data_IF_710088487195
#
_entry.id   IF_710088487195
#
_cell.length_a   1.000
_cell.length_b   1.000
_cell.length_c   1.000
_cell.angle_alpha   90.00
_cell.angle_beta   90.00
_cell.angle_gamma   90.00
#
_symmetry.space_group_name_H-M   'P 1'
#
loop_
_entity.id
_entity.type
_entity.pdbx_description
1 polymer ?
#
# COMPACT_ATOMS: atom_id res chain seq x y z
N UNK A 1 58.01 25.82 38.12
CA UNK A 1 57.21 25.69 37.19
C UNK A 1 58.07 24.26 36.37
N UNK A 2 57.59 23.30 36.48
CA UNK A 2 57.27 22.10 35.31
C UNK A 2 58.00 21.94 34.17
N UNK A 3 58.99 21.44 33.33
CA UNK A 3 59.06 20.15 33.24
C UNK A 3 58.05 19.59 32.89
N UNK A 4 58.34 18.67 31.51
CA UNK A 4 58.54 17.46 30.93
C UNK A 4 58.84 17.31 29.77
N UNK A 5 59.59 17.07 28.63
CA UNK A 5 60.11 16.57 27.51
C UNK A 5 59.75 14.44 27.82
N UNK A 6 59.17 14.37 26.86
CA UNK A 6 59.63 12.67 26.43
C UNK A 6 59.83 12.64 24.73
N UNK A 7 60.61 12.27 24.05
CA UNK A 7 61.27 11.80 22.34
C UNK A 7 61.33 10.45 22.68
N UNK A 8 61.54 9.96 21.40
CA UNK A 8 61.99 8.95 20.88
C UNK A 8 61.30 7.19 20.72
N UNK A 9 60.89 6.74 19.85
CA UNK A 9 62.09 6.11 18.77
C UNK A 9 61.12 5.74 17.88
N UNK A 10 61.72 5.45 16.51
CA UNK A 10 61.86 5.25 15.24
C UNK A 10 62.74 4.40 15.22
N UNK A 11 62.48 3.05 14.73
CA UNK A 11 63.33 1.88 13.59
C UNK A 11 63.02 0.51 13.16
N UNK A 12 62.87 0.53 11.93
CA UNK A 12 62.07 0.23 10.53
C UNK A 12 63.56 -1.49 10.83
N UNK A 13 62.70 -2.57 10.05
CA UNK A 13 63.52 -3.29 9.11
C UNK A 13 63.61 -4.70 9.38
N UNK A 14 63.51 -5.74 8.44
CA UNK A 14 63.98 -6.75 7.86
C UNK A 14 63.53 -8.15 8.37
N UNK A 15 64.17 -9.57 8.09
CA UNK A 15 63.49 -10.17 6.97
C UNK A 15 64.04 -11.50 7.25
N UNK A 16 63.08 -12.50 6.69
CA UNK A 16 63.73 -13.85 6.18
C UNK A 16 63.70 -15.08 7.17
N UNK A 17 62.67 -16.24 7.30
CA UNK A 17 62.54 -17.23 6.08
C UNK A 17 63.92 -18.13 7.07
N UNK A 18 63.48 -19.49 7.26
CA UNK A 18 62.94 -21.12 6.71
C UNK A 18 62.71 -21.78 7.82
N UNK A 19 61.84 -22.65 8.04
CA UNK A 19 60.79 -23.75 7.20
C UNK A 19 60.98 -25.21 7.34
N UNK A 20 59.65 -25.81 7.14
CA UNK A 20 59.60 -27.22 7.10
C UNK A 20 58.71 -27.49 7.96
N UNK A 21 57.81 -29.04 8.00
CA UNK A 21 56.65 -29.21 6.80
C UNK A 21 55.88 -30.15 7.50
N UNK A 22 54.86 -31.01 6.57
CA UNK A 22 54.17 -31.25 6.87
C UNK A 22 53.88 -32.58 7.74
N UNK A 23 52.39 -33.12 8.54
CA UNK A 23 51.98 -34.38 9.06
C UNK A 23 50.78 -34.56 8.63
N UNK A 24 50.06 -35.52 7.34
CA UNK A 24 49.37 -36.62 6.78
C UNK A 24 47.93 -36.88 8.42
N UNK A 25 47.21 -37.07 7.02
CA UNK A 25 45.65 -37.44 6.99
C UNK A 25 45.52 -38.93 8.00
N UNK A 26 44.29 -38.61 8.90
CA UNK A 26 44.09 -40.23 9.96
C UNK A 26 42.68 -40.41 10.17
N UNK A 27 41.96 -41.54 10.69
CA UNK A 27 40.95 -41.85 9.36
C UNK A 27 39.51 -42.15 10.23
N UNK A 28 38.59 -41.84 9.09
CA UNK A 28 36.88 -43.07 9.95
C UNK A 28 36.83 -43.76 10.23
N UNK A 29 35.77 -43.76 11.69
CA UNK A 29 35.86 -45.16 12.12
C UNK A 29 34.63 -45.75 11.70
N UNK A 30 34.96 -46.92 11.08
CA UNK A 30 34.27 -48.29 11.06
C UNK A 30 33.89 -48.59 12.45
N UNK A 31 32.49 -48.83 11.99
CA UNK A 31 31.58 -49.50 13.03
C UNK A 31 30.49 -50.38 12.62
N UNK A 32 30.69 -51.70 13.27
CA UNK A 32 30.48 -53.12 12.64
C UNK A 32 29.62 -53.34 11.83
N UNK A 33 29.62 -54.15 10.35
CA UNK A 33 28.36 -55.09 10.06
C UNK A 33 27.94 -56.19 11.05
N UNK A 34 26.89 -56.18 11.79
CA UNK A 34 25.95 -57.14 11.71
C UNK A 34 25.00 -57.86 10.95
N UNK A 35 24.46 -58.43 10.36
CA UNK A 35 23.63 -58.80 9.56
C UNK A 35 22.14 -58.82 10.23
N UNK A 36 21.32 -58.63 9.59
CA UNK A 36 19.65 -59.26 9.78
C UNK A 36 18.95 -58.59 8.56
N UNK A 37 18.58 -59.44 7.96
CA UNK A 37 16.64 -59.37 6.88
C UNK A 37 17.06 -57.93 6.19
N UNK A 38 16.46 -58.59 5.05
CA UNK A 38 15.68 -57.48 4.09
C UNK A 38 14.34 -57.39 4.35
N UNK A 39 13.82 -55.66 4.37
CA UNK A 39 12.25 -55.34 5.06
C UNK A 39 11.66 -54.77 3.13
N UNK A 40 10.49 -55.79 3.62
CA UNK A 40 9.44 -55.63 2.18
C UNK A 40 9.39 -54.43 1.76
N UNK A 41 8.99 -54.59 0.63
CA UNK A 41 8.71 -53.05 -0.07
C UNK A 41 7.51 -52.07 1.07
N UNK A 42 7.87 -50.61 1.16
CA UNK A 42 6.60 -50.13 1.65
C UNK A 42 5.39 -49.56 0.56
N UNK A 43 4.43 -50.35 1.14
CA UNK A 43 3.07 -49.16 0.35
C UNK A 43 3.15 -48.46 0.49
N UNK A 44 2.68 -47.62 -0.94
CA UNK A 44 2.61 -45.96 -1.09
C UNK A 44 2.14 -45.31 0.08
N UNK A 45 2.73 -44.43 0.63
CA UNK A 45 2.05 -43.62 1.29
C UNK A 45 1.27 -42.58 0.73
N UNK A 46 0.39 -42.41 1.23
CA UNK A 46 -1.03 -41.17 0.71
C UNK A 46 0.44 -39.77 0.65
N UNK A 47 -0.36 -39.30 -0.37
CA UNK A 47 0.10 -38.17 -1.14
C UNK A 47 -0.55 -36.69 0.21
N UNK A 48 0.87 -36.00 0.11
CA UNK A 48 0.44 -35.02 1.19
C UNK A 48 -0.60 -34.27 0.98
N UNK A 49 -1.72 -33.85 2.08
CA UNK A 49 -2.83 -33.04 1.70
C UNK A 49 -2.58 -31.94 1.07
N UNK A 50 -2.35 -31.28 -0.40
CA UNK A 50 -2.63 -30.10 -0.95
C UNK A 50 -3.08 -28.49 -0.03
N UNK A 51 -2.60 -28.18 0.59
CA UNK A 51 -3.01 -26.93 1.04
C UNK A 51 -3.57 -26.16 -0.50
N UNK A 52 -5.30 -26.31 -0.13
CA UNK A 52 -6.26 -25.93 -1.02
C UNK A 52 -5.10 -23.94 -0.96
N UNK A 53 -4.57 -24.08 -1.66
CA UNK A 53 -4.64 -22.67 -2.77
C UNK A 53 -5.93 -22.09 -2.93
N UNK A 54 -6.54 -21.33 -2.32
CA UNK A 54 -7.66 -20.78 -2.70
C UNK A 54 -7.97 -19.89 -3.72
N UNK A 55 -7.96 -20.76 -5.06
CA UNK A 55 -8.42 -20.03 -5.70
C UNK A 55 -9.64 -19.20 -6.68
N UNK A 56 -9.64 -18.53 -5.26
CA UNK A 56 -11.09 -17.95 -5.89
C UNK A 56 -11.17 -16.78 -6.32
N UNK A 57 -11.02 -17.43 -7.61
CA UNK A 57 -11.25 -16.93 -8.72
C UNK A 57 -11.89 -17.68 -9.82
N UNK A 58 -13.17 -18.15 -9.89
CA UNK A 58 -13.98 -18.98 -10.92
C UNK A 58 -13.84 -18.84 -12.55
N UNK A 59 -13.27 -17.60 -12.56
CA UNK A 59 -13.08 -16.45 -14.11
C UNK A 59 -11.94 -17.43 -15.11
N UNK A 60 -11.31 -18.37 -14.23
CA UNK A 60 -10.38 -18.92 -14.94
C UNK A 60 -10.37 -20.59 -15.82
N UNK A 61 -11.64 -20.12 -16.88
CA UNK A 61 -11.82 -20.91 -17.56
C UNK A 61 -10.69 -20.47 -18.41
N UNK A 62 -9.68 -21.50 -19.09
CA UNK A 62 -8.96 -20.72 -20.59
C UNK A 62 -9.76 -20.17 -21.38
N UNK A 63 -9.49 -18.98 -21.90
CA UNK A 63 -9.92 -18.19 -22.79
C UNK A 63 -10.13 -18.46 -24.20
N UNK A 64 -11.21 -19.15 -24.15
CA UNK A 64 -11.79 -19.94 -25.29
C UNK A 64 -12.52 -19.29 -26.52
N UNK A 65 -12.34 -18.36 -27.76
CA UNK A 65 -13.65 -18.35 -28.36
C UNK A 65 -12.26 -17.36 -29.64
N UNK A 66 -12.99 -16.87 -30.64
CA UNK A 66 -12.20 -16.11 -31.71
C UNK A 66 -11.74 -15.09 -31.25
N UNK A 67 -10.23 -14.75 -31.47
CA UNK A 67 -9.77 -13.86 -31.63
C UNK A 67 -9.54 -12.92 -32.35
N UNK A 68 -9.91 -11.25 -32.39
CA UNK A 68 -9.60 -10.57 -33.86
C UNK A 68 -8.49 -9.91 -33.63
N UNK A 69 -7.49 -10.14 -34.66
CA UNK A 69 -5.97 -9.06 -34.65
C UNK A 69 -6.59 -7.57 -35.27
N UNK A 70 -6.33 -6.61 -34.61
CA UNK A 70 -6.33 -5.33 -34.69
C UNK A 70 -5.38 -4.90 -35.93
N UNK A 71 -4.01 -5.61 -35.81
CA UNK A 71 -2.42 -4.91 -36.43
C UNK A 71 -2.93 -4.70 -37.89
N UNK A 72 -3.60 -5.07 -38.76
CA UNK A 72 -4.38 -4.96 -40.08
C UNK A 72 -4.75 -3.71 -40.40
N UNK A 73 -5.57 -2.75 -39.33
CA UNK A 73 -6.06 -1.17 -39.32
C UNK A 73 -5.17 -0.24 -39.73
N UNK A 74 -5.31 0.89 -40.18
CA UNK A 74 -4.62 1.51 -40.45
C UNK A 74 -3.46 1.94 -39.07
N UNK A 75 -2.61 2.53 -39.96
CA UNK A 75 -1.25 2.46 -38.81
C UNK A 75 -1.82 3.63 -37.51
N UNK A 76 -2.31 4.77 -37.77
CA UNK A 76 -2.39 5.83 -36.86
C UNK A 76 -3.23 5.76 -36.40
N UNK A 77 -4.48 5.06 -36.13
CA UNK A 77 -5.76 4.52 -35.45
C UNK A 77 -6.03 3.51 -35.52
N UNK A 78 -6.16 2.26 -34.55
CA UNK A 78 -6.54 1.05 -34.95
C UNK A 78 -8.10 0.80 -34.70
N UNK A 79 -9.00 1.18 -35.23
CA UNK A 79 -10.56 0.96 -35.15
C UNK A 79 -10.78 -0.10 -35.24
N UNK A 80 -11.98 -0.77 -34.81
CA UNK A 80 -13.26 -1.82 -34.80
C UNK A 80 -14.63 -1.59 -34.14
N UNK A 81 -15.76 -1.53 -34.66
CA UNK A 81 -16.96 -1.50 -34.44
C UNK A 81 -17.48 -2.73 -34.58
N UNK A 82 -18.19 -2.96 -33.71
CA UNK A 82 -19.43 -4.24 -33.95
C UNK A 82 -20.17 -4.38 -32.59
N UNK A 83 -20.83 -5.44 -31.80
CA UNK A 83 -21.50 -5.72 -31.59
C UNK A 83 -20.95 -7.08 -30.35
N UNK A 84 -21.34 -6.69 -29.34
CA UNK A 84 -20.92 -8.09 -28.03
C UNK A 84 -21.42 -9.27 -28.23
N UNK A 85 -21.79 -10.32 -29.02
CA UNK A 85 -21.79 -11.26 -29.28
C UNK A 85 -21.80 -12.37 -28.58
N UNK A 86 -21.31 -12.47 -27.33
CA UNK A 86 -21.32 -13.24 -26.25
C UNK A 86 -20.83 -12.64 -24.68
N UNK A 87 -20.41 -13.03 -23.60
CA UNK A 87 -19.97 -12.21 -22.88
C UNK A 87 -18.67 -11.31 -22.62
N UNK A 88 -18.08 -11.57 -23.64
CA UNK A 88 -16.82 -11.04 -24.12
C UNK A 88 -16.33 -11.13 -25.59
N UNK A 89 -16.26 -9.90 -26.11
CA UNK A 89 -15.10 -10.12 -27.29
C UNK A 89 -13.95 -9.69 -27.30
N UNK A 90 -12.82 -10.48 -27.94
CA UNK A 90 -11.51 -10.57 -27.71
C UNK A 90 -10.68 -10.17 -28.89
N UNK A 91 -9.42 -9.04 -28.61
CA UNK A 91 -8.64 -8.61 -29.86
C UNK A 91 -7.40 -8.76 -29.05
N UNK A 92 -6.49 -9.36 -30.31
CA UNK A 92 -4.68 -9.31 -30.22
C UNK A 92 -4.53 -7.63 -30.73
N UNK A 93 -3.45 -7.29 -30.23
CA UNK A 93 -2.72 -6.48 -31.11
C UNK A 93 -1.08 -6.47 -30.43
N UNK A 94 -0.63 -5.44 -31.22
CA UNK A 94 0.87 -5.98 -31.03
C UNK A 94 1.41 -4.62 -30.99
N UNK A 95 2.02 -4.49 -30.06
CA UNK A 95 2.80 -3.08 -29.48
C UNK A 95 4.04 -3.20 -29.83
N UNK A 96 4.86 -2.48 -30.40
CA UNK A 96 6.20 -2.60 -30.76
C UNK A 96 6.85 -1.94 -29.94
N UNK A 97 8.57 -2.03 -29.80
CA UNK A 97 9.19 -1.21 -28.39
C UNK A 97 8.96 0.03 -27.95
N UNK A 98 9.31 0.83 -27.15
CA UNK A 98 8.84 2.24 -27.35
C UNK A 98 7.76 2.69 -27.62
N UNK A 99 6.28 1.88 -28.19
CA UNK A 99 5.13 2.25 -28.40
C UNK A 99 4.70 2.41 -27.14
N UNK A 100 3.57 3.33 -27.06
CA UNK A 100 2.46 3.87 -26.15
C UNK A 100 1.11 4.52 -26.86
N UNK A 101 0.72 3.26 -26.29
CA UNK A 101 -1.34 3.42 -26.89
C UNK A 101 -1.91 4.10 -25.99
N UNK A 102 -3.35 4.95 -26.27
CA UNK A 102 -4.57 4.87 -25.42
C UNK A 102 -5.39 3.94 -25.95
N UNK A 103 -6.01 3.23 -25.65
CA UNK A 103 -7.34 2.22 -26.20
C UNK A 103 -8.01 2.58 -24.69
N UNK A 104 -9.50 2.94 -26.28
CA UNK A 104 -10.70 3.40 -25.28
C UNK A 104 -12.23 2.20 -26.07
N UNK A 105 -12.69 1.84 -24.82
CA UNK A 105 -13.79 1.12 -25.34
C UNK A 105 -15.30 1.84 -25.14
N UNK A 106 -16.08 2.01 -26.16
CA UNK A 106 -17.15 2.99 -25.96
C UNK A 106 -18.81 2.72 -26.60
N UNK A 107 -19.07 2.83 -25.91
CA UNK A 107 -20.43 2.47 -26.83
C UNK A 107 -20.97 2.86 -28.05
N UNK A 108 -21.41 2.56 -29.22
CA UNK A 108 -22.07 3.41 -30.03
C UNK A 108 -23.54 4.25 -30.07
N UNK A 109 -23.21 5.04 -30.57
CA UNK A 109 -24.79 6.00 -30.30
C UNK A 109 -25.48 5.93 -30.75
N UNK A 110 -26.81 5.43 -29.45
CA UNK A 110 -27.82 5.03 -29.18
C UNK A 110 -28.22 3.26 -28.41
N UNK A 111 -26.48 2.71 -28.11
CA UNK A 111 -26.58 1.73 -27.41
C UNK A 111 -25.90 2.42 -25.97
N UNK A 112 -26.99 1.42 -25.05
CA UNK A 112 -26.80 1.64 -23.82
C UNK A 112 -26.11 0.22 -23.54
N UNK A 113 -24.20 0.66 -23.17
CA UNK A 113 -23.99 -0.45 -22.57
C UNK A 113 -22.45 0.22 -21.64
N UNK A 114 -22.51 -0.19 -20.66
CA UNK A 114 -20.72 0.13 -19.98
C UNK A 114 -19.70 -0.49 -20.13
N UNK A 115 -19.15 -0.45 -21.03
CA UNK A 115 -18.02 -0.92 -21.36
C UNK A 115 -16.97 -1.43 -20.08
N UNK A 116 -16.50 -3.00 -20.19
CA UNK A 116 -15.35 -3.36 -19.23
C UNK A 116 -14.07 -3.73 -20.35
N UNK A 117 -13.25 -2.94 -19.61
CA UNK A 117 -11.98 -3.27 -20.47
C UNK A 117 -10.89 -3.96 -19.72
N UNK A 118 -10.69 -5.07 -20.21
CA UNK A 118 -9.60 -5.94 -19.54
C UNK A 118 -8.05 -5.92 -20.44
N UNK A 119 -7.01 -5.87 -20.05
CA UNK A 119 -6.01 -6.00 -21.33
C UNK A 119 -4.57 -6.90 -20.47
N UNK A 120 -4.42 -7.92 -21.50
CA UNK A 120 -3.46 -8.83 -20.74
C UNK A 120 -2.23 -8.86 -21.67
N UNK A 121 -1.13 -9.39 -20.79
CA UNK A 121 0.01 -9.58 -21.78
C UNK A 121 -0.47 -11.16 -21.94
N UNK A 122 -0.65 -11.61 -23.57
CA UNK A 122 -1.03 -12.43 -24.50
C UNK A 122 0.23 -13.31 -24.03
N UNK A 123 1.30 -13.16 -23.63
CA UNK A 123 2.17 -14.71 -23.75
C UNK A 123 2.47 -15.03 -22.71
N UNK A 124 2.04 -14.02 -21.09
CA UNK A 124 2.18 -14.62 -20.06
C UNK A 124 0.67 -14.73 -18.96
N UNK A 125 -0.45 -14.49 -19.73
CA UNK A 125 -2.06 -14.00 -19.59
C UNK A 125 -1.99 -13.31 -18.50
N UNK A 126 -1.16 -12.77 -18.17
CA UNK A 126 -0.94 -11.67 -16.93
C UNK A 126 -1.64 -10.72 -17.39
N UNK A 127 -2.91 -9.89 -16.51
CA UNK A 127 -3.85 -8.94 -16.63
C UNK A 127 -2.64 -7.57 -16.02
N UNK A 128 -2.97 -6.60 -17.10
CA UNK A 128 -1.69 -5.52 -17.26
C UNK A 128 -2.75 -4.52 -16.49
N UNK A 129 -4.01 -4.42 -17.00
CA UNK A 129 -4.88 -2.98 -16.60
C UNK A 129 -6.17 -3.34 -16.97
N UNK A 130 -6.97 -3.14 -16.05
CA UNK A 130 -8.53 -3.26 -16.21
C UNK A 130 -8.77 -1.54 -15.98
N UNK A 131 -9.92 -1.57 -16.69
CA UNK A 131 -11.07 -0.36 -16.77
C UNK A 131 -12.47 -0.53 -16.76
N UNK A 132 -13.43 0.35 -16.97
CA UNK A 132 -14.53 0.33 -16.93
C UNK A 132 -15.57 2.09 -17.25
N UNK A 133 -14.81 3.32 -16.54
CA UNK A 133 -15.34 4.01 -16.71
C UNK A 133 -14.31 5.25 -16.93
N UNK A 134 -13.43 5.11 -17.24
CA UNK A 134 -12.13 6.50 -17.52
C UNK A 134 -12.19 7.05 -18.57
N UNK A 135 -12.94 7.08 -18.94
CA UNK A 135 -12.85 7.59 -20.83
C UNK A 135 -14.13 8.53 -20.66
N UNK A 136 -14.78 8.78 -21.79
CA UNK A 136 -15.82 9.85 -22.01
C UNK A 136 -16.99 9.39 -21.51
N UNK A 137 -17.68 10.05 -20.66
CA UNK A 137 -19.26 9.16 -20.49
C UNK A 137 -19.05 7.68 -19.92
N UNK A 138 -19.67 6.48 -19.97
CA UNK A 138 -19.12 5.91 -19.18
C UNK A 138 -17.72 4.66 -20.40
N UNK A 139 -17.18 5.53 -21.36
CA UNK A 139 -16.17 4.40 -22.04
C UNK A 139 -14.98 3.85 -21.08
N UNK A 140 -14.48 2.90 -20.79
CA UNK A 140 -13.24 2.41 -20.77
C UNK A 140 -12.46 3.15 -21.27
N UNK A 141 -11.17 3.47 -20.36
CA UNK A 141 -9.94 3.96 -21.02
C UNK A 141 -8.97 3.58 -20.64
N UNK A 142 -7.80 3.10 -21.04
CA UNK A 142 -6.18 2.21 -20.62
C UNK A 142 -5.27 2.80 -21.50
N UNK A 143 -4.19 3.23 -20.67
CA UNK A 143 -3.01 3.52 -21.25
C UNK A 143 -1.87 2.59 -21.26
N UNK A 144 -1.49 2.31 -22.14
CA UNK A 144 -0.26 0.93 -22.13
C UNK A 144 1.13 1.80 -23.16
N UNK A 145 2.27 1.50 -22.37
CA UNK A 145 3.49 1.76 -22.93
C UNK A 145 4.23 -0.12 -23.04
N UNK A 146 4.86 -0.09 -24.17
CA UNK A 146 5.58 -1.46 -24.01
C UNK A 146 7.05 -0.94 -24.48
N UNK A 147 7.65 -1.34 -23.37
CA UNK A 147 9.08 -1.10 -23.20
C UNK A 147 10.12 -2.13 -24.13
N UNK A 148 9.70 -2.97 -24.12
CA UNK A 148 10.29 -4.20 -25.12
C UNK A 148 9.53 -4.67 -26.20
N UNK A 149 8.74 -4.36 -26.30
CA UNK A 149 6.95 -4.78 -27.62
C UNK A 149 6.86 -5.98 -26.77
N UNK A 150 5.16 -5.94 -26.81
CA UNK A 150 4.25 -7.01 -26.41
C UNK A 150 3.24 -6.88 -27.03
N UNK A 151 2.82 -8.20 -27.50
CA UNK A 151 1.09 -8.70 -27.74
C UNK A 151 0.74 -9.21 -26.91
N UNK A 152 -0.75 -7.91 -26.92
CA UNK A 152 -1.86 -7.76 -25.74
C UNK A 152 -2.38 -8.66 -26.43
N UNK A 153 -3.54 -9.24 -25.22
CA UNK A 153 -5.32 -9.26 -25.42
C UNK A 153 -6.12 -8.53 -24.52
N UNK A 154 -6.76 -8.20 -25.71
CA UNK A 154 -7.62 -6.84 -24.87
C UNK A 154 -8.87 -7.65 -24.63
N UNK A 155 -9.63 -7.66 -23.22
CA UNK A 155 -11.35 -8.80 -23.06
C UNK A 155 -12.28 -7.23 -23.15
N UNK A 156 -13.19 -7.61 -23.88
CA UNK A 156 -14.18 -6.08 -23.68
C UNK A 156 -15.37 -6.79 -23.46
N UNK A 157 -16.12 -6.65 -22.02
CA UNK A 157 -17.24 -7.21 -21.49
C UNK A 157 -18.12 -5.73 -21.61
N UNK A 158 -19.51 -6.04 -21.21
CA UNK A 158 -19.98 -4.57 -20.02
C UNK A 158 -20.29 -5.10 -18.57
N UNK A 159 -20.18 -4.02 -17.97
CA UNK A 159 -19.98 -3.49 -16.59
C UNK A 159 -21.49 -4.56 -16.00
N UNK A 160 -22.68 -4.50 -16.51
CA UNK A 160 -24.43 -4.79 -16.35
C UNK A 160 -24.64 -5.65 -17.54
N UNK A 161 -25.52 -6.18 -16.66
CA UNK A 161 -26.79 -7.06 -17.83
C UNK A 161 -27.34 -6.07 -18.87
N UNK A 162 -27.12 -6.10 -19.93
CA UNK A 162 -27.49 -5.48 -20.99
C UNK A 162 -28.56 -6.55 -21.71
N UNK A 163 -30.29 -6.04 -22.77
CA UNK A 163 -30.45 -6.52 -23.47
C UNK A 163 -30.03 -6.65 -24.84
N UNK A 164 -30.13 -7.76 -25.67
CA UNK A 164 -29.78 -7.46 -26.83
C UNK A 164 -28.05 -7.72 -27.52
N UNK A 165 -27.62 -7.54 -28.62
CA UNK A 165 -26.06 -7.47 -28.73
C UNK A 165 -25.64 -5.81 -28.96
N UNK A 166 -25.41 -5.27 -28.04
CA UNK A 166 -24.93 -4.10 -27.88
C UNK A 166 -23.70 -3.56 -28.79
N UNK A 167 -24.02 -2.27 -29.71
CA UNK A 167 -22.58 -1.98 -30.13
C UNK A 167 -22.13 -1.23 -29.74
N UNK A 168 -20.31 -1.41 -29.96
CA UNK A 168 -19.51 -0.64 -29.23
C UNK A 168 -18.20 -0.52 -30.34
N UNK A 169 -16.97 0.40 -29.46
CA UNK A 169 -16.43 1.16 -30.47
C UNK A 169 -15.19 0.18 -29.85
N UNK A 170 -13.67 0.07 -30.63
CA UNK A 170 -12.74 -0.20 -29.65
C UNK A 170 -11.72 0.57 -30.45
N UNK A 171 -11.27 1.57 -30.40
CA UNK A 171 -10.28 2.73 -30.99
C UNK A 171 -8.73 2.68 -29.82
N UNK A 172 -7.81 2.14 -30.66
CA UNK A 172 -6.24 2.49 -30.06
C UNK A 172 -5.65 3.71 -31.10
N UNK A 173 -5.44 4.42 -30.07
CA UNK A 173 -4.46 5.75 -30.53
C UNK A 173 -3.00 5.93 -30.24
N UNK A 174 -1.88 6.47 -30.71
CA UNK A 174 -0.96 7.23 -30.42
C UNK A 174 -1.48 7.51 -28.88
N UNK A 175 -0.51 7.40 -27.94
CA UNK A 175 -0.28 7.89 -26.70
C UNK A 175 1.35 8.28 -26.49
N UNK A 176 1.48 9.68 -25.59
CA UNK A 176 2.19 10.19 -25.12
C UNK A 176 2.75 9.98 -23.61
N UNK A 177 2.19 8.48 -22.80
CA UNK A 177 2.15 8.37 -21.99
C UNK A 177 3.32 7.34 -21.67
N UNK A 178 4.01 7.63 -20.50
CA UNK A 178 5.16 6.91 -20.37
C UNK A 178 5.29 6.44 -18.85
N UNK A 179 5.44 5.41 -18.22
CA UNK A 179 5.56 5.26 -16.97
C UNK A 179 6.48 6.38 -16.04
N UNK A 180 6.23 6.78 -15.04
CA UNK A 180 7.16 7.47 -14.39
C UNK A 180 7.89 6.84 -12.95
N UNK A 181 9.33 7.24 -13.19
CA UNK A 181 9.66 6.56 -12.08
C UNK A 181 9.31 7.43 -10.91
N UNK A 182 9.21 7.33 -9.38
CA UNK A 182 8.85 7.89 -8.33
C UNK A 182 10.01 9.42 -8.33
N UNK A 183 9.67 10.39 -8.08
CA UNK A 183 10.42 11.60 -7.92
C UNK A 183 10.35 11.84 -6.35
N UNK A 184 11.65 12.51 -6.34
CA UNK A 184 12.39 12.43 -4.97
C UNK A 184 12.19 14.39 -4.62
N UNK A 185 10.79 14.89 -3.56
CA UNK A 185 10.79 15.77 -2.91
C UNK A 185 11.83 16.66 -2.01
N UNK A 186 12.39 17.56 -1.94
CA UNK A 186 13.05 18.36 -0.84
C UNK A 186 12.01 19.42 -0.46
N UNK A 187 12.60 20.40 0.58
CA UNK A 187 11.89 21.04 1.14
C UNK A 187 12.24 22.28 -0.14
N UNK A 188 11.04 22.80 -0.61
CA UNK A 188 10.77 23.89 -1.58
C UNK A 188 10.60 23.49 -2.91
N UNK A 189 10.37 22.20 -3.00
CA UNK A 189 10.34 22.00 -4.08
C UNK A 189 9.26 21.94 -5.23
N UNK A 190 9.26 22.17 -6.37
CA UNK A 190 8.28 22.56 -7.22
C UNK A 190 8.48 21.30 -8.62
N UNK A 191 7.65 20.78 -8.86
CA UNK A 191 7.23 19.91 -9.84
C UNK A 191 6.19 19.92 -10.68
N UNK A 192 6.35 19.67 -12.18
CA UNK A 192 5.26 19.96 -13.46
C UNK A 192 5.39 18.69 -13.77
N UNK A 193 3.69 18.20 -14.74
CA UNK A 193 3.40 16.40 -14.61
C UNK A 193 2.14 17.05 -15.26
N UNK A 194 1.68 15.87 -16.02
CA UNK A 194 0.40 15.83 -16.56
C UNK A 194 0.37 13.96 -16.42
N UNK A 195 -1.20 14.22 -15.59
CA UNK A 195 -1.78 13.00 -15.37
C UNK A 195 -2.78 12.57 -16.93
N UNK A 196 -2.47 11.61 -17.34
CA UNK A 196 -2.80 10.73 -18.11
C UNK A 196 -3.49 9.74 -18.17
N UNK A 197 -3.68 9.07 -17.03
CA UNK A 197 -4.03 7.86 -16.05
C UNK A 197 -4.37 8.02 -15.21
N UNK A 198 -5.05 6.82 -14.44
CA UNK A 198 -5.84 6.96 -12.61
C UNK A 198 -4.63 6.78 -11.69
N UNK A 199 -3.29 6.05 -12.50
CA UNK A 199 -1.98 5.64 -11.23
C UNK A 199 -1.59 7.16 -11.49
N UNK A 200 -1.73 8.49 -12.10
CA UNK A 200 -1.24 9.32 -11.46
C UNK A 200 0.64 9.22 -11.19
N UNK A 201 1.16 9.99 -10.61
CA UNK A 201 2.40 10.46 -10.12
C UNK A 201 2.87 10.32 -8.92
N UNK A 202 4.16 9.24 -8.56
CA UNK A 202 4.67 8.97 -7.31
C UNK A 202 5.67 10.46 -7.36
N UNK A 203 5.24 10.95 -5.52
CA UNK A 203 6.75 11.27 -5.68
C UNK A 203 7.21 10.63 -3.76
N UNK A 204 8.54 10.72 -3.81
CA UNK A 204 8.83 10.55 -2.24
C UNK A 204 9.59 11.49 -1.61
N UNK A 205 9.61 11.96 -0.32
CA UNK A 205 9.81 12.32 0.85
C UNK A 205 10.51 11.85 1.93
N UNK A 206 11.37 12.52 3.03
CA UNK A 206 11.48 11.82 4.26
C UNK A 206 11.21 13.17 4.96
N UNK A 207 10.22 12.17 6.10
CA UNK A 207 10.07 13.08 6.96
C UNK A 207 10.57 12.79 8.62
N UNK A 208 10.73 13.90 9.58
CA UNK A 208 11.28 13.48 10.92
C UNK A 208 10.34 13.15 11.45
N UNK A 209 9.72 12.36 12.69
CA UNK A 209 8.18 12.77 13.41
C UNK A 209 8.13 14.23 13.84
N UNK A 210 6.84 14.70 13.44
CA UNK A 210 6.57 15.55 13.87
C UNK A 210 6.45 16.74 12.88
N UNK A 211 7.22 16.83 11.26
CA UNK A 211 7.57 17.54 10.65
C UNK A 211 6.47 17.91 9.76
N UNK A 212 6.10 18.97 9.86
CA UNK A 212 4.68 19.51 9.01
C UNK A 212 5.46 20.02 7.28
N UNK A 213 4.36 19.32 6.81
CA UNK A 213 4.48 19.50 5.06
C UNK A 213 3.69 20.15 4.76
N UNK A 214 3.31 21.19 3.80
CA UNK A 214 2.85 21.80 3.02
C UNK A 214 2.41 21.74 1.68
N UNK A 215 1.37 20.46 0.72
CA UNK A 215 1.69 20.21 -0.45
C UNK A 215 0.57 21.19 -1.22
N UNK A 216 1.14 21.98 -1.66
CA UNK A 216 0.19 22.57 -3.20
C UNK A 216 0.05 21.78 -5.01
N UNK A 217 -1.03 21.21 -4.99
CA UNK A 217 -1.09 20.57 -6.33
C UNK A 217 -2.22 21.07 -7.12
N UNK A 218 -1.85 21.94 -7.94
CA UNK A 218 -2.37 22.94 -8.55
C UNK A 218 -2.85 22.20 -10.25
N UNK A 219 -3.91 22.46 -10.86
CA UNK A 219 -4.21 22.58 -12.71
C UNK A 219 -3.96 23.91 -12.92
N UNK A 220 -3.87 24.28 -13.82
CA UNK A 220 -3.74 25.05 -14.57
C UNK A 220 -4.93 25.78 -14.92
N UNK A 221 -5.81 27.39 -15.26
CA UNK A 221 -6.84 27.45 -15.44
C UNK A 221 -7.58 27.21 -16.37
N UNK A 222 -9.07 26.67 -16.05
CA UNK A 222 -9.97 26.07 -17.01
C UNK A 222 -9.32 24.84 -17.84
N UNK A 223 -8.43 23.40 -16.54
CA UNK A 223 -7.77 22.30 -17.12
C UNK A 223 -9.09 21.52 -16.40
N UNK A 224 -9.42 20.48 -17.15
CA UNK A 224 -10.49 19.37 -16.70
C UNK A 224 -9.59 18.80 -15.63
N UNK A 225 -8.02 18.90 -15.57
CA UNK A 225 -8.02 18.32 -14.07
C UNK A 225 -8.56 18.37 -12.80
N UNK A 226 -9.11 18.12 -11.88
CA UNK A 226 -9.64 18.05 -10.60
C UNK A 226 -8.76 17.43 -9.96
N UNK A 227 -7.52 18.19 -9.16
CA UNK A 227 -6.35 17.02 -8.80
C UNK A 227 -6.73 16.37 -7.44
N UNK A 228 -6.03 15.36 -7.33
CA UNK A 228 -6.19 14.72 -5.63
C UNK A 228 -4.59 14.22 -5.54
N UNK A 229 -4.39 14.60 -4.02
CA UNK A 229 -2.88 14.58 -3.27
C UNK A 229 -3.12 13.39 -2.22
N UNK A 230 -2.68 12.36 -2.15
CA UNK A 230 -2.35 11.15 -1.38
C UNK A 230 -1.21 11.25 -0.74
N UNK A 231 -1.24 11.25 0.63
CA UNK A 231 -0.01 10.48 1.12
C UNK A 231 0.17 9.56 1.98
N UNK A 232 0.92 8.38 1.75
CA UNK A 232 1.54 7.05 1.59
C UNK A 232 2.82 6.97 2.77
N UNK A 233 2.57 5.87 3.57
CA UNK A 233 3.82 5.30 4.44
C UNK A 233 4.67 4.58 3.02
N UNK A 234 6.08 4.55 3.44
CA UNK A 234 6.87 3.90 3.04
C UNK A 234 7.27 4.50 1.04
N UNK A 235 8.10 3.74 0.67
CA UNK A 235 8.02 3.93 -0.81
C UNK A 235 7.61 2.95 -2.00
N UNK A 236 6.05 3.16 -1.88
CA UNK A 236 5.13 2.74 -2.73
C UNK A 236 3.63 3.45 -1.79
N UNK A 237 2.89 3.39 -2.65
CA UNK A 237 1.03 3.70 -2.81
C UNK A 237 0.82 1.97 -2.39
N UNK A 238 0.67 2.47 -0.94
CA UNK A 238 0.13 0.71 -0.46
C UNK A 238 -0.43 1.07 0.57
N UNK A 239 -2.17 0.44 1.32
CA UNK A 239 -2.77 0.37 2.18
C UNK A 239 -3.87 1.91 1.43
N UNK A 240 -4.37 2.06 2.94
CA UNK A 240 -5.08 3.57 3.11
C UNK A 240 -3.66 4.71 3.19
N UNK A 241 -4.49 6.07 2.37
CA UNK A 241 -3.48 7.27 2.96
C UNK A 241 -3.62 7.35 4.27
N UNK A 242 -2.13 8.20 4.68
CA UNK A 242 -1.87 9.04 5.73
C UNK A 242 -3.53 10.03 5.80
N UNK A 243 -2.72 10.88 4.87
CA UNK A 243 -3.86 11.96 4.57
C UNK A 243 -4.09 12.28 3.01
N UNK A 244 -5.26 13.15 2.60
CA UNK A 244 -5.58 13.12 1.26
C UNK A 244 -6.44 14.13 1.17
N UNK A 245 -5.89 15.31 0.13
CA UNK A 245 -7.11 16.61 -0.38
C UNK A 245 -7.08 16.56 -2.02
N UNK A 246 -8.44 17.01 -2.28
CA UNK A 246 -8.88 16.87 -3.82
C UNK A 246 -9.18 19.00 -3.86
N UNK A 247 -9.65 19.36 -2.52
CA UNK A 247 -10.64 20.41 -3.10
C UNK A 247 -10.35 21.77 -1.96
N UNK A 248 -8.98 21.46 -1.01
CA UNK A 248 -8.95 22.94 -0.29
C UNK A 248 -8.38 23.37 -0.36
N UNK A 249 -7.70 24.03 -1.77
CA UNK A 249 -6.92 24.99 -2.23
C UNK A 249 -7.55 25.86 -3.10
N UNK A 250 -7.43 26.88 -3.89
CA UNK A 250 -8.14 27.61 -4.91
C UNK A 250 -8.89 27.05 -6.11
N UNK A 251 -10.23 27.70 -5.67
CA UNK A 251 -10.56 26.56 -6.75
C UNK A 251 -11.32 24.73 -6.62
N UNK A 252 -10.94 23.72 -7.40
CA UNK A 252 -10.41 22.49 -7.10
C UNK A 252 -8.95 22.03 -7.06
N UNK A 253 -8.53 22.67 -6.49
CA UNK A 253 -6.83 22.85 -6.41
C UNK A 253 -7.09 22.00 -4.79
N UNK A 254 -5.98 20.60 -4.77
CA UNK A 254 -5.60 20.04 -3.31
C UNK A 254 -4.45 21.27 -2.77
N UNK A 255 -4.71 21.39 -1.12
CA UNK A 255 -3.75 21.85 -0.28
C UNK A 255 -3.72 21.04 0.90
N UNK A 256 -2.89 20.10 0.81
CA UNK A 256 -2.54 18.85 1.70
C UNK A 256 -1.45 19.59 2.73
N UNK A 257 -2.00 19.37 3.95
CA UNK A 257 -1.21 19.52 5.07
C UNK A 257 -1.11 17.91 5.91
N UNK A 258 0.12 18.21 6.24
CA UNK A 258 1.24 16.54 6.64
C UNK A 258 1.76 17.21 7.85
N UNK A 259 1.37 16.49 8.74
CA UNK A 259 2.27 16.33 10.03
C UNK A 259 3.01 14.84 9.72
N UNK A 260 4.20 14.35 10.24
CA UNK A 260 4.58 13.35 10.06
C UNK A 260 4.42 12.43 11.18
N UNK A 261 3.73 11.55 11.54
CA UNK A 261 3.25 10.99 12.61
C UNK A 261 4.90 9.64 13.08
N UNK A 262 5.15 9.44 12.31
CA UNK A 262 7.16 8.82 12.70
C UNK A 262 8.15 9.34 11.75
N UNK A 263 9.49 8.92 11.56
CA UNK A 263 10.37 9.52 11.16
C UNK A 263 10.58 8.29 9.76
N UNK A 264 10.39 8.52 8.53
CA UNK A 264 10.71 7.78 7.77
C UNK A 264 10.34 8.34 6.46
N UNK A 265 10.28 7.60 5.23
CA UNK A 265 10.09 7.57 3.83
C UNK A 265 8.53 7.62 3.50
N UNK A 266 8.15 8.43 2.88
CA UNK A 266 6.70 8.60 2.67
C UNK A 266 6.36 8.97 1.27
N UNK A 267 4.95 8.40 0.68
CA UNK A 267 5.39 8.29 -0.86
C UNK A 267 3.74 9.37 -1.04
N UNK A 268 3.84 10.87 -1.13
CA UNK A 268 2.97 11.36 -2.19
C UNK A 268 2.42 10.99 -3.66
N UNK A 269 1.22 10.92 -3.88
CA UNK A 269 0.79 10.36 -4.84
C UNK A 269 0.02 11.74 -5.41
N UNK A 270 0.03 11.99 -6.74
CA UNK A 270 -0.63 12.92 -7.27
C UNK A 270 -1.16 12.89 -8.73
N UNK A 271 -2.47 12.62 -8.26
CA UNK A 271 -4.08 11.90 -9.57
C UNK A 271 -4.71 13.08 -10.11
N UNK A 272 -5.24 12.46 -11.06
CA UNK A 272 -6.98 13.24 -10.77
C UNK A 272 -7.82 12.31 -10.01
N UNK A 273 -8.94 13.26 -9.45
CA UNK A 273 -9.56 12.42 -8.59
C UNK A 273 -10.85 11.99 -10.08
N UNK A 274 -11.55 10.95 -9.50
CA UNK A 274 -12.12 9.71 -10.58
C UNK A 274 -11.29 9.93 -11.64
N UNK A 275 -11.84 10.22 -13.10
CA UNK A 275 -10.94 10.18 -14.25
C UNK A 275 -10.39 11.21 -14.95
N UNK A 276 -10.55 12.52 -13.94
CA UNK A 276 -9.86 13.98 -14.63
C UNK A 276 -8.28 13.79 -14.94
N UNK A 277 -8.05 14.46 -15.93
CA UNK A 277 -6.68 14.21 -16.24
C UNK A 277 -5.94 15.77 -17.17
N UNK A 278 -5.32 15.99 -16.99
CA UNK A 278 -4.82 17.27 -17.37
C UNK A 278 -3.34 17.54 -16.07
N UNK A 279 -2.65 18.78 -17.30
CA UNK A 279 -1.61 19.11 -16.61
C UNK A 279 -1.12 19.53 -15.62
N UNK A 280 -0.25 19.90 -14.71
CA UNK A 280 -0.58 20.07 -12.89
C UNK A 280 0.87 20.78 -12.51
N UNK A 281 0.91 21.44 -11.52
CA UNK A 281 2.01 21.63 -10.66
C UNK A 281 1.74 21.20 -9.06
N UNK A 282 3.30 20.64 -8.75
CA UNK A 282 2.95 20.30 -7.45
C UNK A 282 4.21 21.28 -6.40
N UNK A 283 3.66 21.82 -5.87
CA UNK A 283 4.63 22.40 -4.98
C UNK A 283 4.94 22.18 -3.55
N UNK A 284 6.15 21.53 -2.38
CA UNK A 284 6.16 21.03 -1.62
C UNK A 284 6.63 21.89 -0.77
N UNK A 285 6.64 22.29 0.69
CA UNK A 285 6.99 22.92 1.71
C UNK A 285 7.12 22.19 2.85
N UNK A 286 8.49 22.30 3.66
CA UNK A 286 8.63 22.01 5.31
C UNK A 286 8.42 23.22 6.06
N UNK A 287 7.37 23.17 6.99
CA UNK A 287 6.93 24.77 7.38
C UNK A 287 7.45 24.22 8.89
N UNK A 288 7.88 23.57 9.33
CA UNK A 288 8.54 23.49 10.85
C UNK A 288 8.47 21.91 11.12
N UNK A 289 8.66 22.08 12.17
CA UNK A 289 8.37 20.86 13.30
C UNK A 289 7.29 20.74 14.40
N UNK A 290 6.08 20.31 14.77
CA UNK A 290 4.99 20.68 15.95
C UNK A 290 5.16 19.64 16.21
N UNK A 291 5.00 19.87 17.92
CA UNK A 291 4.87 19.00 19.09
C UNK A 291 4.15 18.25 18.72
N UNK A 292 3.69 16.96 18.42
CA UNK A 292 2.84 15.99 18.43
C UNK A 292 2.58 15.81 19.86
N UNK A 293 0.77 15.49 20.34
CA UNK A 293 0.41 15.23 21.90
C UNK A 293 1.07 14.07 22.21
N UNK A 294 1.55 14.25 23.70
CA UNK A 294 1.98 13.27 24.41
C UNK A 294 1.12 12.20 24.83
N UNK A 295 1.46 11.29 24.67
CA UNK A 295 0.60 9.59 24.73
C UNK A 295 -0.01 10.00 25.94
N UNK A 296 -1.14 9.52 26.21
CA UNK A 296 -2.49 9.69 27.46
C UNK A 296 -1.56 8.77 27.95
N UNK A 297 -1.99 8.91 29.60
CA UNK A 297 -1.31 7.71 30.53
C UNK A 297 -2.88 7.18 30.48
N UNK A 298 -2.95 5.39 30.99
CA UNK A 298 -3.99 5.02 30.98
C UNK A 298 -3.72 3.46 31.99
N UNK A 299 -4.65 4.02 33.04
CA UNK A 299 -4.30 2.49 33.94
C UNK A 299 -5.84 1.40 34.12
N UNK A 300 -5.24 0.23 34.60
CA UNK A 300 -6.72 -0.07 34.82
C UNK A 300 -7.86 0.13 35.53
N UNK A 301 -8.66 0.17 35.26
CA UNK A 301 -10.51 0.59 35.77
C UNK A 301 -10.56 1.87 34.94
N UNK A 302 -9.69 2.56 34.56
CA UNK A 302 -9.59 3.94 33.53
C UNK A 302 -10.72 4.23 33.07
N UNK A 303 -12.19 4.99 33.13
CA UNK A 303 -12.90 5.31 31.62
C UNK A 303 -12.58 6.75 31.08
N UNK A 304 -11.63 7.01 30.16
CA UNK A 304 -10.94 8.05 29.67
C UNK A 304 -11.67 8.82 28.71
N UNK A 305 -12.52 9.96 28.72
CA UNK A 305 -13.10 10.53 27.63
C UNK A 305 -12.14 11.39 26.54
N UNK A 306 -12.44 10.31 25.32
CA UNK A 306 -11.82 11.84 24.42
C UNK A 306 -12.77 12.09 23.29
N UNK A 307 -11.76 12.87 22.29
CA UNK A 307 -12.43 13.67 21.17
C UNK A 307 -11.18 13.39 20.27
N UNK A 308 -11.84 12.96 18.88
CA UNK A 308 -11.45 13.33 17.64
C UNK A 308 -11.90 14.53 16.89
N UNK A 309 -10.17 14.67 16.39
CA UNK A 309 -11.20 16.11 15.73
C UNK A 309 -10.83 15.65 14.09
N UNK A 310 -10.50 14.77 13.33
CA UNK A 310 -10.35 14.04 12.20
C UNK A 310 -10.17 12.25 12.70
N UNK A 311 -10.74 11.97 11.73
CA UNK A 311 -10.41 10.16 11.71
C UNK A 311 -8.65 9.81 11.23
N UNK A 312 -8.35 10.70 10.68
CA UNK A 312 -7.03 10.92 10.02
C UNK A 312 -5.63 10.88 11.38
N UNK A 313 -6.06 11.39 12.07
CA UNK A 313 -5.73 12.17 13.41
C UNK A 313 -6.15 10.96 14.75
N UNK A 314 -5.29 10.01 14.90
CA UNK A 314 -5.82 8.93 16.16
C UNK A 314 -5.47 9.80 17.85
N UNK A 315 -5.79 9.52 18.99
CA UNK A 315 -5.51 9.81 19.83
C UNK A 315 -4.60 8.60 20.48
N UNK A 316 -3.52 8.82 20.39
CA UNK A 316 -2.75 7.97 21.45
C UNK A 316 -2.58 7.67 22.65
N UNK A 317 -2.81 6.52 23.23
CA UNK A 317 -2.25 6.35 24.68
C UNK A 317 -1.34 5.60 25.10
N UNK A 318 -0.52 5.16 26.31
CA UNK A 318 0.37 4.38 26.33
C UNK A 318 -0.22 3.94 27.70
N UNK A 319 0.08 2.74 28.32
CA UNK A 319 0.03 2.45 29.51
C UNK A 319 0.59 3.02 30.78
N UNK A 320 0.29 3.04 31.93
CA UNK A 320 0.47 4.22 33.10
C UNK A 320 2.36 3.12 33.53
N UNK A 321 3.18 3.68 34.73
CA UNK A 321 4.25 3.08 34.88
C UNK A 321 3.59 2.09 36.51
N UNK A 322 2.39 2.64 36.94
CA UNK A 322 1.56 1.51 37.73
C UNK A 322 1.52 0.28 36.80
N UNK A 323 0.26 0.36 35.88
CA UNK A 323 -0.35 -0.38 35.29
C UNK A 323 0.83 -1.38 34.50
N UNK A 324 2.14 -1.35 33.78
CA UNK A 324 3.41 -1.97 33.66
C UNK A 324 3.48 -2.93 35.02
N UNK A 325 3.76 -2.12 35.90
CA UNK A 325 3.97 -2.74 37.53
C UNK A 325 3.17 -3.69 37.76
N UNK A 326 2.09 -3.78 37.48
CA UNK A 326 0.65 -4.44 37.90
C UNK A 326 0.61 -5.22 36.70
N UNK A 327 0.74 -5.85 35.35
CA UNK A 327 1.08 -6.38 34.06
C UNK A 327 2.03 -7.64 34.48
N UNK A 328 3.55 -7.10 35.00
CA UNK A 328 4.64 -7.41 35.38
C UNK A 328 4.44 -8.66 36.18
N UNK A 329 3.81 -8.00 38.02
CA UNK A 329 3.51 -8.70 39.41
C UNK A 329 2.57 -9.74 38.06
N UNK A 330 1.43 -9.46 37.92
CA UNK A 330 0.21 -10.02 37.73
C UNK A 330 -0.22 -10.45 35.90
N UNK A 331 0.62 -11.19 35.26
CA UNK A 331 0.47 -11.27 33.64
C UNK A 331 -1.01 -11.59 33.53
N UNK A 332 -0.94 -11.09 32.21
CA UNK A 332 -2.32 -12.15 31.94
C UNK A 332 -3.24 -11.31 30.80
N UNK A 333 -4.67 -11.50 30.51
CA UNK A 333 -5.38 -10.57 29.54
C UNK A 333 -5.88 -9.25 29.80
N UNK A 334 -6.02 -8.61 29.18
CA UNK A 334 -6.61 -6.98 29.24
C UNK A 334 -7.37 -7.21 28.34
N UNK A 335 -8.51 -6.29 28.89
CA UNK A 335 -9.61 -5.51 27.62
C UNK A 335 -9.41 -4.31 27.35
N UNK A 336 -9.52 -3.58 25.95
CA UNK A 336 -9.74 -2.35 25.76
C UNK A 336 -10.84 -2.02 24.91
N UNK A 337 -11.33 -1.32 25.94
CA UNK A 337 -13.12 -0.76 24.94
C UNK A 337 -12.68 0.74 24.39
N UNK A 338 -13.10 1.49 22.99
CA UNK A 338 -13.65 2.45 22.81
C UNK A 338 -15.14 2.60 22.20
N UNK A 339 -15.77 3.00 23.11
CA UNK A 339 -17.15 3.54 22.95
C UNK A 339 -17.57 4.79 22.51
N UNK A 340 -18.26 5.05 21.72
CA UNK A 340 -18.93 6.32 21.55
C UNK A 340 -19.55 7.04 22.94
N UNK A 341 -19.08 8.26 22.74
CA UNK A 341 -19.40 8.91 24.19
C UNK A 341 -20.94 9.26 24.62
N UNK A 342 -21.44 9.23 22.96
CA UNK A 342 -23.06 9.33 23.43
C UNK A 342 -23.75 8.73 22.25
N UNK A 343 -25.24 8.33 21.32
CA UNK A 343 -25.69 8.30 20.95
C UNK A 343 -25.66 9.30 19.99
N UNK A 344 -25.38 10.57 19.90
CA UNK A 344 -25.22 11.67 18.95
C UNK A 344 -23.99 11.68 18.36
N UNK A 345 -23.08 10.99 19.09
CA UNK A 345 -21.43 10.92 18.36
C UNK A 345 -21.49 10.11 17.02
N UNK A 346 -21.00 10.81 16.11
CA UNK A 346 -21.25 10.33 14.63
C UNK A 346 -19.63 9.29 14.49
N UNK A 347 -19.05 8.61 15.20
CA UNK A 347 -17.84 8.46 15.13
C UNK A 347 -18.30 7.15 14.58
N UNK A 348 -17.12 6.07 14.15
CA UNK A 348 -17.87 5.09 13.96
C UNK A 348 -15.90 4.36 14.64
N UNK A 349 -16.21 4.37 16.08
CA UNK A 349 -14.56 3.77 16.45
C UNK A 349 -13.76 2.95 16.28
N UNK A 350 -12.67 3.38 15.77
CA UNK A 350 -11.73 2.23 15.30
C UNK A 350 -10.48 1.94 16.57
N UNK A 351 -10.18 1.05 17.12
CA UNK A 351 -9.01 0.37 17.60
C UNK A 351 -7.86 0.35 17.16
N UNK A 352 -6.55 0.88 17.60
CA UNK A 352 -5.54 -0.30 17.05
C UNK A 352 -4.59 -0.23 18.08
N UNK A 353 -3.88 -1.11 18.17
CA UNK A 353 -3.02 -1.89 19.62
C UNK A 353 -1.60 -2.36 19.09
N UNK A 354 -0.27 -1.83 19.28
CA UNK A 354 0.37 -1.87 18.51
C UNK A 354 2.01 -1.64 19.27
N UNK A 355 2.80 -1.48 18.71
CA UNK A 355 4.37 -0.99 19.06
C UNK A 355 4.91 0.10 18.56
N UNK A 356 5.04 1.20 19.43
CA UNK A 356 6.22 2.03 18.64
C UNK A 356 7.35 2.25 18.48
N UNK A 357 8.06 2.26 17.59
CA UNK A 357 9.58 2.38 17.16
C UNK A 357 10.45 3.66 16.83
N UNK A 358 9.25 4.35 16.93
CA UNK A 358 9.85 5.92 16.32
C UNK A 358 9.73 6.10 14.92
N UNK A 359 10.70 5.12 14.44
CA UNK A 359 10.16 4.99 12.46
C UNK A 359 9.09 4.58 12.14
N UNK A 360 8.27 3.97 12.80
CA UNK A 360 6.60 3.66 12.49
C UNK A 360 6.31 2.52 13.82
N UNK A 361 4.63 2.65 13.78
CA UNK A 361 4.14 2.00 14.32
C UNK A 361 3.30 0.70 14.26
N UNK A 362 3.78 -0.27 14.72
CA UNK A 362 3.44 -2.31 14.26
C UNK A 362 2.24 -2.66 14.87
N UNK A 363 1.31 -2.75 14.19
CA UNK A 363 -0.35 -2.76 15.14
C UNK A 363 0.34 -4.69 15.07
N UNK A 364 -0.19 -5.05 16.20
CA UNK A 364 -0.49 -6.38 16.43
C UNK A 364 -1.99 -6.65 16.33
N UNK A 365 -2.66 -5.56 17.03
CA UNK A 365 -4.52 -5.83 16.46
C UNK A 365 -4.68 -5.12 16.43
N UNK A 366 -6.48 -4.60 15.43
CA UNK A 366 -7.02 -3.94 15.47
C UNK A 366 -8.64 -3.94 15.29
N UNK A 367 -9.38 -3.34 15.58
CA UNK A 367 -10.57 -3.80 15.86
C UNK A 367 -11.36 -2.54 15.65
N UNK A 368 -12.53 -2.58 15.21
CA UNK A 368 -13.51 -1.46 14.47
C UNK A 368 -15.00 -2.03 15.08
N UNK A 369 -15.51 -3.13 14.98
CA UNK A 369 -16.94 -3.55 15.41
C UNK A 369 -17.27 -4.35 16.53
N UNK A 370 -15.97 -4.67 17.09
CA UNK A 370 -16.02 -6.19 18.12
C UNK A 370 -16.62 -6.13 19.26
N UNK A 371 -17.15 -4.21 19.83
CA UNK A 371 -18.05 -4.13 21.20
C UNK A 371 -19.43 -3.99 20.55
N UNK A 372 -20.26 -3.45 21.21
CA UNK A 372 -22.11 -3.19 20.88
C UNK A 372 -22.22 -1.92 19.95
N UNK A 373 -23.06 -2.46 19.30
CA UNK A 373 -23.24 -1.62 17.93
C UNK A 373 -22.01 -1.87 16.65
N UNK A 374 -21.68 -0.67 16.99
CA UNK A 374 -20.29 -0.02 16.33
C UNK A 374 -18.95 0.11 16.91
N UNK A 375 -19.21 0.01 18.18
CA UNK A 375 -17.95 0.44 19.02
C UNK A 375 -17.04 -0.69 18.64
N UNK A 376 -15.76 -0.32 19.15
CA UNK A 376 -14.40 -1.55 19.03
C UNK A 376 -14.23 -1.39 20.45
N UNK A 377 -13.68 -2.98 20.12
CA UNK A 377 -13.14 -4.08 21.36
C UNK A 377 -11.80 -4.77 21.13
N UNK A 378 -10.21 -4.76 21.93
CA UNK A 378 -9.55 -5.80 21.92
C UNK A 378 -9.15 -6.53 22.86
N UNK A 379 -8.93 -7.23 22.69
CA UNK A 379 -8.73 -8.36 23.91
C UNK A 379 -7.42 -9.66 24.24
N UNK A 380 -6.72 -9.19 24.43
CA UNK A 380 -5.34 -9.80 24.34
C UNK A 380 -4.67 -10.09 25.82
N UNK A 381 -4.06 -11.24 25.30
CA UNK A 381 -2.91 -11.61 26.76
C UNK A 381 -1.48 -11.25 26.23
N UNK A 382 -1.23 -10.03 27.24
CA UNK A 382 0.53 -9.66 27.71
C UNK A 382 0.95 -10.37 28.32
N UNK A 383 0.77 -11.85 28.76
CA UNK A 383 1.74 -12.22 29.58
C UNK A 383 3.05 -12.34 28.92
N UNK A 384 3.06 -12.68 27.71
CA UNK A 384 4.51 -12.83 27.22
C UNK A 384 5.35 -11.40 27.05
N UNK A 385 5.04 -10.35 27.63
CA UNK A 385 5.34 -8.88 27.31
C UNK A 385 6.21 -8.66 28.82
N UNK A 386 5.68 -9.00 29.65
CA UNK A 386 5.36 -9.19 31.72
C UNK A 386 6.98 -9.19 32.29
N UNK A 387 7.68 -9.54 31.64
CA UNK A 387 9.01 -9.63 31.67
C UNK A 387 10.17 -8.46 31.02
N UNK A 388 9.34 -7.90 30.11
CA UNK A 388 10.35 -6.71 29.13
C UNK A 388 9.67 -5.47 29.20
N UNK A 389 9.68 -4.73 30.20
CA UNK A 389 9.30 -3.47 30.38
C UNK A 389 9.30 -2.55 29.54
N UNK A 390 10.86 -3.00 28.70
CA UNK A 390 11.23 -1.69 27.61
C UNK A 390 9.91 -2.26 26.18
N UNK A 391 9.51 -3.00 26.21
CA UNK A 391 8.24 -3.67 25.29
C UNK A 391 7.07 -2.98 25.73
N UNK A 392 6.44 -3.32 27.27
CA UNK A 392 5.53 -2.74 27.31
C UNK A 392 5.42 -0.92 27.29
N UNK A 393 6.83 -0.34 27.70
CA UNK A 393 6.62 1.07 27.18
C UNK A 393 6.80 1.34 25.87
N UNK A 394 6.62 0.38 24.58
CA UNK A 394 6.81 0.86 23.45
C UNK A 394 5.50 0.82 22.82
N UNK A 395 4.62 -0.25 23.55
CA UNK A 395 3.23 -0.36 23.62
C UNK A 395 2.52 0.99 23.34
N UNK A 396 1.19 1.22 22.81
CA UNK A 396 0.32 2.18 21.96
C UNK A 396 -0.93 1.73 21.85
N UNK A 397 -2.16 2.25 21.96
CA UNK A 397 -3.01 2.17 21.88
C UNK A 397 -3.64 3.44 21.05
N UNK A 398 -3.95 3.10 19.80
CA UNK A 398 -4.77 4.35 18.76
C UNK A 398 -5.93 3.99 19.47
N UNK A 399 -6.65 5.05 19.58
CA UNK A 399 -8.07 5.65 19.68
C UNK A 399 -8.29 6.44 17.65
N UNK A 400 -8.95 6.15 17.06
CA UNK A 400 -9.41 6.45 15.55
C UNK A 400 -10.92 6.50 15.28
N UNK A 401 -11.30 6.37 14.49
CA UNK A 401 -12.20 6.22 13.42
C UNK A 401 -12.10 5.62 12.45
N UNK A 402 -13.63 5.02 11.79
CA UNK A 402 -13.24 4.64 10.13
C UNK A 402 -14.27 6.19 9.41
N UNK A 403 -13.47 6.61 9.21
CA UNK A 403 -14.03 8.07 8.46
C UNK A 403 -14.97 8.81 8.98
N UNK A 404 -14.85 10.25 8.49
CA UNK A 404 -15.81 11.08 9.08
C UNK A 404 -15.33 12.47 9.76
N UNK A 405 -16.03 12.79 10.66
CA UNK A 405 -15.08 14.40 10.78
C UNK A 405 -15.21 14.00 12.17
N UNK A 406 -14.50 12.82 13.19
CA UNK A 406 -14.59 13.16 14.30
C UNK A 406 -15.94 12.47 15.09
N UNK A 407 -15.24 12.99 16.41
CA UNK A 407 -16.72 13.16 17.75
C UNK A 407 -15.82 12.42 18.77
N UNK A 408 -16.68 12.18 19.63
CA UNK A 408 -16.62 12.22 21.30
C UNK A 408 -16.69 10.30 21.50
N UNK A 409 -15.86 9.83 22.37
CA UNK A 409 -15.33 8.93 22.57
C UNK A 409 -15.01 8.23 23.92
N UNK A 410 -15.68 7.19 24.85
CA UNK A 410 -14.69 6.63 25.97
C UNK A 410 -14.21 5.59 25.35
N UNK A 411 -12.76 5.61 26.14
CA UNK A 411 -12.07 4.33 26.41
C UNK A 411 -11.56 3.93 27.55
N UNK A 412 -11.69 2.22 27.57
CA UNK A 412 -11.56 1.86 28.80
C UNK A 412 -10.00 0.81 28.60
N UNK A 413 -9.69 0.63 30.15
CA UNK A 413 -8.80 -0.58 30.10
C UNK A 413 -9.30 -1.06 30.98
N UNK A 414 -9.31 -2.64 30.74
CA UNK A 414 -9.49 -3.11 32.31
C UNK A 414 -9.32 -5.28 32.21
N UNK A 415 -9.30 -5.43 33.33
CA UNK A 415 -8.95 -6.85 33.41
C UNK A 415 -10.14 -7.77 33.57
N UNK A 416 -10.29 -9.01 32.88
CA UNK A 416 -10.78 -9.70 33.65
C UNK A 416 -10.90 -10.33 34.78
N UNK A 417 -11.98 -10.62 35.72
CA UNK A 417 -12.09 -10.45 37.16
C UNK A 417 -11.63 -12.11 37.44
#
# INVERSE_FOLDING_TARGET
MTSHRHLCTVLTLALAATGLSPLAAQPEPQLDVERAESPQRPTPMAPPVRERVDTGDSSMRPVQGPVRNLDGAPADVRVYRGTLQSERERFAVRLNAGEAVRITVSAEPGTRMDPVLKVYDRDTNRLLKQDDDSGEGLAAEVHIYSEQGQNLLLLVSAASSYSGKPAFEVALRPSRYRPQPPRNIGNGGSFTGEVLSKEGHEFRFIAERGDRWVFSLMAPRNSSLDPIAAIYRGTAVSGDPLAQDDDSGEGRNALLEFIAPSSGTYTLLAKGHSSSNGAYRLDANKQGREALPKPVLLNFGDAVQGRLVSANMPVVYRLSDATINELRRNPGRITITMNKASSDSSIDPKLELGFDYGTGFAVIEADDDGGEGVNSRIETDLSGLAEDPEMLNRLRIKAGAVGGDGGSYILTLTRPR
#
